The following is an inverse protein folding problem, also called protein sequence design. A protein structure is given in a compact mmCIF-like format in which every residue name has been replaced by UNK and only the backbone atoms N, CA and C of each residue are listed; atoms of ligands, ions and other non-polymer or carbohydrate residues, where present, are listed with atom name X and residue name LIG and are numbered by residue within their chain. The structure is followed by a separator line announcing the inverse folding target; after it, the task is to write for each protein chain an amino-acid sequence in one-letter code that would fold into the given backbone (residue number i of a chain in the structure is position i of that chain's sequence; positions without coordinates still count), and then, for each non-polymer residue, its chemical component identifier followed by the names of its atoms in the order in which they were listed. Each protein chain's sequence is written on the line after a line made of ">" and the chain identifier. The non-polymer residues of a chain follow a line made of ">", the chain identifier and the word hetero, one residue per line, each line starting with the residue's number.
data_IF_064149970442
#
_entry.id   IF_064149970442
#
_cell.length_a   1.000
_cell.length_b   1.000
_cell.length_c   1.000
_cell.angle_alpha   90.00
_cell.angle_beta   90.00
_cell.angle_gamma   90.00
#
_symmetry.space_group_name_H-M   'P 1'
#
loop_
_entity.id
_entity.type
_entity.pdbx_description
1 polymer ?
#
# COMPACT_ATOMS: atom_id res chain seq x y z
N UNK A 1 -5.39 22.03 25.90
CA UNK A 1 -5.19 20.99 24.38
C UNK A 1 -4.49 21.40 23.12
N UNK A 2 -4.46 22.71 23.07
CA UNK A 2 -4.52 23.38 21.87
C UNK A 2 -2.83 23.75 21.43
N UNK A 3 -1.92 22.90 21.69
CA UNK A 3 -0.33 22.64 21.51
C UNK A 3 -0.01 21.96 20.91
N UNK A 4 -0.26 20.66 21.20
CA UNK A 4 0.34 19.70 20.00
C UNK A 4 1.15 19.60 18.42
N UNK A 5 1.98 20.79 18.35
CA UNK A 5 2.79 20.34 17.09
C UNK A 5 2.77 19.45 16.30
N UNK A 6 1.68 18.16 16.24
CA UNK A 6 1.77 17.13 15.39
C UNK A 6 1.97 17.06 14.06
N UNK A 7 3.28 16.85 13.46
CA UNK A 7 3.19 17.06 12.18
C UNK A 7 4.60 15.88 11.82
N UNK A 8 4.02 14.92 10.92
CA UNK A 8 3.04 14.42 10.28
C UNK A 8 1.92 13.88 11.48
N UNK A 9 0.51 13.82 10.97
CA UNK A 9 -0.41 13.30 11.77
C UNK A 9 -0.35 11.87 11.12
N UNK A 10 -0.40 10.66 11.93
CA UNK A 10 -0.37 9.50 11.65
C UNK A 10 -2.30 8.95 12.53
N UNK A 11 -2.16 7.93 11.13
CA UNK A 11 -3.52 7.05 11.44
C UNK A 11 -2.71 5.98 11.17
N UNK A 12 -3.97 4.73 11.62
CA UNK A 12 -3.86 3.12 10.56
C UNK A 12 -5.40 2.55 9.73
N UNK A 13 -5.41 2.03 9.03
CA UNK A 13 -5.96 1.18 8.40
C UNK A 13 -5.78 0.00 7.79
N UNK A 14 -6.07 -1.00 9.04
CA UNK A 14 -5.08 -2.27 9.40
C UNK A 14 -6.43 -3.24 9.15
N UNK A 15 -7.81 -2.82 9.20
CA UNK A 15 -8.90 -3.92 8.91
C UNK A 15 -10.16 -3.72 8.92
N UNK A 16 -11.17 -3.83 8.52
CA UNK A 16 -12.58 -3.80 8.57
C UNK A 16 -13.61 -2.93 9.42
N UNK A 17 -12.89 -3.14 10.81
CA UNK A 17 -13.74 -2.24 11.68
C UNK A 17 -13.51 -0.52 11.62
N UNK A 18 -12.50 -0.25 11.20
CA UNK A 18 -12.02 0.87 11.12
C UNK A 18 -12.39 1.55 9.71
N UNK A 19 -13.21 0.82 8.85
CA UNK A 19 -13.51 1.80 7.48
C UNK A 19 -14.81 2.60 7.90
N UNK A 20 -14.53 3.82 7.21
CA UNK A 20 -15.95 4.72 7.45
C UNK A 20 -15.24 5.71 8.70
N UNK A 21 -14.56 5.23 9.54
CA UNK A 21 -14.22 5.62 10.67
C UNK A 21 -12.75 6.72 10.33
N UNK A 22 -11.77 5.81 9.43
CA UNK A 22 -10.70 6.63 9.20
C UNK A 22 -10.98 7.97 8.40
N UNK A 23 -12.11 7.79 7.69
CA UNK A 23 -12.10 8.61 6.45
C UNK A 23 -12.58 9.68 6.85
N UNK A 24 -13.48 9.86 8.23
CA UNK A 24 -14.03 10.94 8.82
C UNK A 24 -13.15 11.45 10.00
N UNK A 25 -11.89 10.47 10.22
CA UNK A 25 -10.87 11.34 10.89
C UNK A 25 -10.22 11.81 10.06
N UNK A 26 -9.80 11.39 8.72
CA UNK A 26 -8.90 12.42 7.88
C UNK A 26 -9.47 13.33 7.37
N UNK A 27 -11.17 13.64 7.34
CA UNK A 27 -11.78 14.84 6.84
C UNK A 27 -11.73 15.80 8.25
N UNK A 28 -11.62 14.90 9.12
CA UNK A 28 -11.69 16.40 9.95
C UNK A 28 -10.29 16.93 10.73
N UNK A 29 -9.19 16.20 10.45
CA UNK A 29 -7.78 16.89 10.50
C UNK A 29 -7.85 17.43 9.62
N UNK A 30 -8.05 17.01 8.13
CA UNK A 30 -7.77 18.37 7.15
C UNK A 30 -9.15 19.84 7.93
N UNK A 31 -10.12 19.80 8.08
CA UNK A 31 -10.77 20.42 8.47
C UNK A 31 -10.26 21.81 8.88
N UNK A 32 -9.43 20.76 10.73
CA UNK A 32 -8.54 21.56 11.40
C UNK A 32 -7.26 21.94 11.05
N UNK A 33 -7.10 22.17 9.70
CA UNK A 33 -5.55 22.28 9.32
C UNK A 33 -4.15 20.94 9.04
N UNK A 34 -4.63 19.97 9.33
CA UNK A 34 -4.00 19.27 8.94
C UNK A 34 -3.18 18.75 7.64
N UNK A 35 -2.12 19.18 7.10
CA UNK A 35 -1.98 19.09 5.69
C UNK A 35 -1.34 18.17 5.14
N UNK A 36 -0.32 17.41 6.38
CA UNK A 36 0.59 15.85 6.01
C UNK A 36 -0.14 15.09 7.42
N UNK A 37 -0.97 14.16 6.17
CA UNK A 37 -1.83 13.12 6.99
C UNK A 37 -1.14 12.09 6.22
N UNK A 38 -0.68 10.62 7.03
CA UNK A 38 0.09 9.45 6.72
C UNK A 38 -0.74 8.30 7.85
N UNK A 39 -0.96 7.58 6.44
CA UNK A 39 -2.06 6.17 6.90
C UNK A 39 -1.40 4.84 6.82
N UNK A 40 -1.30 4.21 7.87
CA UNK A 40 -0.64 3.22 7.64
C UNK A 40 -1.61 2.05 7.59
N UNK A 41 -1.53 0.98 6.42
CA UNK A 41 -2.10 0.56 5.75
C UNK A 41 -1.83 -1.11 5.63
N UNK A 42 -2.08 -1.98 6.78
CA UNK A 42 -1.61 -3.49 6.97
C UNK A 42 -2.41 -4.07 5.72
N UNK A 43 -1.11 -4.99 5.45
CA UNK A 43 -1.04 -5.85 4.03
C UNK A 43 -0.51 -7.57 4.37
N UNK A 44 -0.76 -8.38 4.09
CA UNK A 44 -0.42 -10.17 3.83
C UNK A 44 -1.22 -10.34 5.38
N UNK A 45 -1.49 -10.02 6.30
CA UNK A 45 -1.66 -10.64 7.25
C UNK A 45 -2.96 -11.96 7.24
N UNK A 46 -2.79 -12.15 8.20
CA UNK A 46 -3.11 -13.92 8.55
C UNK A 46 -5.07 -13.91 8.19
N UNK A 47 -5.30 -12.71 8.28
CA UNK A 47 -7.28 -12.46 8.30
C UNK A 47 -7.25 -12.69 6.98
N UNK A 48 -8.77 -13.99 6.71
CA UNK A 48 -9.20 -13.90 5.59
C UNK A 48 -9.65 -12.52 4.60
N UNK A 49 -10.19 -11.68 5.37
CA UNK A 49 -10.51 -10.10 4.41
C UNK A 49 -9.16 -9.64 3.88
N UNK A 50 -8.10 -9.37 4.28
CA UNK A 50 -7.02 -9.16 3.94
C UNK A 50 -6.63 -9.25 2.57
N UNK A 51 -7.76 -9.68 1.69
CA UNK A 51 -7.25 -9.58 0.21
C UNK A 51 -6.50 -8.71 -0.48
N UNK A 52 -5.78 -8.68 -1.87
CA UNK A 52 -4.97 -7.62 -2.65
C UNK A 52 -6.34 -6.56 -2.88
N UNK A 53 -7.33 -7.13 -3.16
CA UNK A 53 -8.46 -5.99 -3.55
C UNK A 53 -9.16 -4.78 -2.33
N UNK A 54 -9.19 -5.52 -1.01
CA UNK A 54 -9.25 -4.66 -0.37
C UNK A 54 -8.37 -3.93 0.80
N UNK A 55 -6.95 -4.28 0.29
CA UNK A 55 -5.71 -3.51 0.01
C UNK A 55 -6.05 -2.43 -0.92
N UNK A 56 -6.32 -2.44 -2.06
CA UNK A 56 -6.62 -1.66 -3.23
C UNK A 56 -7.52 -0.47 -2.67
N UNK A 57 -8.72 -0.75 -2.31
CA UNK A 57 -9.76 -0.65 -1.59
C UNK A 57 -9.20 0.77 -0.50
N UNK A 58 -8.28 0.10 0.68
CA UNK A 58 -8.20 0.74 1.60
C UNK A 58 -7.19 2.13 0.98
N UNK A 59 -6.00 1.84 0.29
CA UNK A 59 -5.18 2.82 -0.51
C UNK A 59 -5.89 3.84 -1.45
N UNK A 60 -7.27 3.84 -1.99
CA UNK A 60 -7.72 4.38 -2.71
C UNK A 60 -8.50 5.03 -2.06
N UNK A 61 -8.85 4.95 -1.23
CA UNK A 61 -10.22 5.80 -0.54
C UNK A 61 -9.03 6.45 0.44
N UNK A 62 -7.69 6.53 1.03
CA UNK A 62 -7.19 7.50 1.57
C UNK A 62 -6.36 8.05 0.53
N UNK A 63 -6.14 7.71 -1.06
CA UNK A 63 -5.91 8.77 -2.19
C UNK A 63 -6.90 9.53 -2.59
N UNK A 64 -8.17 9.14 -2.36
CA UNK A 64 -9.17 10.03 -2.45
C UNK A 64 -9.30 11.64 -1.79
N UNK A 65 -9.39 11.09 -0.63
CA UNK A 65 -9.05 11.95 0.80
C UNK A 65 -7.56 12.90 1.02
N UNK A 66 -6.67 12.90 -0.36
CA UNK A 66 -5.75 13.20 -0.33
C UNK A 66 -4.42 12.93 0.62
N UNK A 67 -4.87 12.06 1.30
CA UNK A 67 -3.91 11.36 2.28
C UNK A 67 -2.68 10.87 1.79
N UNK A 68 -1.75 10.32 2.71
CA UNK A 68 -0.74 9.12 2.13
C UNK A 68 -0.83 8.24 3.02
N UNK A 69 -1.09 6.93 1.81
CA UNK A 69 -1.43 5.75 1.94
C UNK A 69 -0.02 5.73 2.19
N UNK A 70 0.77 4.22 3.37
CA UNK A 70 1.80 3.85 3.81
C UNK A 70 1.89 2.19 4.07
N UNK A 71 1.76 1.52 3.05
CA UNK A 71 2.02 0.30 2.89
C UNK A 71 2.61 -0.18 3.90
N UNK A 72 2.42 -1.33 4.77
CA UNK A 72 2.99 -1.83 5.85
C UNK A 72 3.14 -3.42 5.79
N UNK A 73 3.88 -3.97 5.18
CA UNK A 73 3.68 -5.63 5.12
C UNK A 73 3.55 -6.26 6.86
N UNK A 74 2.96 -7.08 6.40
CA UNK A 74 2.84 -7.98 7.76
C UNK A 74 3.96 -9.34 7.81
N UNK A 75 4.61 -8.65 9.05
CA UNK A 75 5.37 -10.51 9.17
C UNK A 75 5.42 -10.91 10.58
N UNK A 76 5.07 -12.30 10.88
CA UNK A 76 4.64 -12.78 11.80
C UNK A 76 5.84 -12.83 13.12
N UNK A 77 6.05 -12.47 14.29
CA UNK A 77 7.07 -12.73 15.45
C UNK A 77 7.94 -14.18 15.54
N UNK A 78 6.58 -14.93 15.18
CA UNK A 78 7.51 -16.36 15.42
C UNK A 78 7.69 -16.91 14.42
N UNK A 79 7.39 -16.71 12.99
CA UNK A 79 7.95 -16.88 11.68
C UNK A 79 9.37 -17.09 11.79
N UNK A 80 10.25 -18.13 11.52
CA UNK A 80 11.74 -17.54 10.72
C UNK A 80 12.16 -17.58 9.79
N UNK A 81 10.80 -17.91 8.98
CA UNK A 81 10.59 -17.73 7.43
C UNK A 81 10.70 -16.27 7.21
N UNK A 82 11.98 -15.64 6.77
CA UNK A 82 11.69 -14.59 6.45
C UNK A 82 10.77 -13.90 5.39
N UNK A 83 9.91 -15.01 4.83
CA UNK A 83 9.30 -14.43 3.51
C UNK A 83 7.98 -15.77 3.99
N UNK A 84 7.13 -14.69 4.82
CA UNK A 84 5.67 -15.37 5.22
C UNK A 84 4.75 -14.47 4.05
N UNK A 85 4.02 -15.56 3.66
CA UNK A 85 2.95 -15.32 2.93
C UNK A 85 1.56 -15.67 2.99
N UNK A 86 0.77 -14.75 3.45
CA UNK A 86 -0.63 -14.87 4.17
C UNK A 86 -1.71 -16.14 2.62
N UNK A 87 -2.58 -16.64 3.18
CA UNK A 87 -3.44 -17.41 1.76
C UNK A 87 -4.05 -16.45 1.30
N UNK A 88 -4.36 -15.11 1.37
CA UNK A 88 -5.09 -14.57 0.64
C UNK A 88 -4.31 -13.30 -0.64
N UNK A 89 -3.03 -14.33 -0.84
CA UNK A 89 -1.75 -13.13 -1.11
C UNK A 89 -0.89 -13.91 -1.91
N UNK A 90 -0.65 -14.09 -3.04
CA UNK A 90 0.50 -14.45 -4.02
C UNK A 90 2.09 -14.01 -3.69
N UNK A 91 3.17 -14.59 -3.88
CA UNK A 91 4.15 -14.12 -4.20
C UNK A 91 4.88 -13.21 -4.99
N UNK A 92 3.69 -13.49 -6.23
CA UNK A 92 4.41 -12.50 -7.49
C UNK A 92 3.48 -11.35 -7.09
N UNK A 93 2.68 -10.67 -6.47
CA UNK A 93 1.81 -9.81 -6.07
C UNK A 93 2.55 -8.86 -4.92
N UNK A 94 2.92 -9.82 -4.18
CA UNK A 94 3.79 -9.20 -3.00
C UNK A 94 5.30 -8.60 -3.44
N UNK A 95 5.89 -9.41 -4.45
CA UNK A 95 6.57 -8.42 -4.91
C UNK A 95 6.53 -7.42 -5.71
N UNK A 96 5.56 -7.49 -6.86
CA UNK A 96 5.36 -6.67 -7.56
C UNK A 96 4.92 -5.20 -6.41
N UNK A 97 3.97 -5.40 -5.78
CA UNK A 97 3.81 -4.45 -4.40
C UNK A 97 5.10 -3.83 -4.35
N UNK A 98 6.04 -4.63 -3.75
CA UNK A 98 7.02 -3.95 -2.97
C UNK A 98 8.10 -3.07 -4.02
N UNK A 99 8.57 -4.01 -5.20
CA UNK A 99 8.56 -3.13 -6.85
C UNK A 99 8.14 -1.88 -6.17
N UNK A 100 6.69 -1.62 -6.93
CA UNK A 100 6.22 -0.27 -7.37
C UNK A 100 6.03 0.82 -6.02
N UNK A 101 6.66 0.35 -4.87
CA UNK A 101 6.43 1.37 -3.39
C UNK A 101 8.02 1.63 -3.45
N UNK A 102 8.99 1.05 -4.21
CA UNK A 102 10.46 1.12 -4.28
C UNK A 102 10.33 2.11 -5.31
N UNK A 103 10.17 2.41 -6.53
CA UNK A 103 10.31 2.39 -7.56
C UNK A 103 9.90 3.77 -7.92
N UNK A 104 8.62 4.22 -7.57
CA UNK A 104 7.18 4.72 -7.94
C UNK A 104 7.11 6.20 -6.99
N UNK A 105 7.66 5.73 -5.56
CA UNK A 105 7.23 6.22 -3.99
C UNK A 105 8.40 6.36 -3.19
N UNK A 106 8.60 7.70 -2.83
CA UNK A 106 9.85 8.42 -1.86
C UNK A 106 9.34 7.66 -0.59
N UNK A 107 9.93 7.04 0.69
CA UNK A 107 9.99 5.94 1.40
C UNK A 107 8.85 5.15 1.25
N UNK A 108 8.39 4.43 -0.28
CA UNK A 108 7.42 3.59 0.32
C UNK A 108 5.84 3.90 0.57
N UNK A 109 5.77 5.77 0.75
CA UNK A 109 4.48 5.99 0.69
C UNK A 109 4.08 6.10 -0.54
N UNK A 110 2.55 5.70 -0.55
CA UNK A 110 2.13 6.66 -1.84
C UNK A 110 1.25 7.33 -1.80
N UNK A 111 1.86 8.93 -3.06
CA UNK A 111 1.96 10.06 -3.14
C UNK A 111 0.19 10.23 -2.95
N UNK A 112 -0.30 11.70 -2.88
CA UNK A 112 -2.05 12.21 -2.73
C UNK A 112 -1.96 12.39 -4.08
N UNK A 113 -1.30 12.34 -5.34
CA UNK A 113 -1.15 12.93 -6.41
C UNK A 113 -2.44 11.64 -7.00
N UNK A 114 -3.45 11.91 -7.91
CA UNK A 114 -4.59 10.89 -8.45
C UNK A 114 -4.26 10.57 -9.62
N UNK A 115 -3.92 11.04 -10.49
CA UNK A 115 -3.28 10.76 -11.95
C UNK A 115 -2.30 9.70 -11.37
N UNK A 116 -1.36 10.03 -10.95
CA UNK A 116 0.11 9.11 -10.69
C UNK A 116 -0.62 7.71 -9.91
N UNK A 117 -1.64 8.27 -8.87
CA UNK A 117 -2.19 6.54 -8.33
C UNK A 117 -2.68 5.38 -9.28
N UNK A 118 -3.74 6.58 -9.95
CA UNK A 118 -4.52 5.63 -11.10
C UNK A 118 -3.25 5.45 -12.14
N UNK A 119 -2.30 5.82 -12.68
CA UNK A 119 -1.21 5.26 -13.65
C UNK A 119 -0.20 4.21 -13.51
N UNK A 120 -0.10 4.26 -11.85
CA UNK A 120 0.44 2.63 -11.13
C UNK A 120 -0.41 1.76 -10.87
N UNK A 121 -1.44 1.87 -10.24
CA UNK A 121 -2.10 1.17 -9.55
C UNK A 121 -4.19 0.85 -10.45
N UNK A 122 -4.44 1.30 -11.22
CA UNK A 122 -5.34 1.86 -12.34
C UNK A 122 -6.44 2.04 -11.30
N UNK A 123 -8.18 1.61 -12.14
CA UNK A 123 -8.79 2.67 -11.61
C UNK A 123 -9.84 1.82 -10.81
N UNK A 124 -9.65 0.52 -10.37
CA UNK A 124 -10.50 -0.55 -9.76
C UNK A 124 -9.43 -1.73 -9.22
N UNK A 125 -9.83 -2.81 -8.27
CA UNK A 125 -9.15 -3.89 -8.09
C UNK A 125 -8.46 -5.31 -9.51
N UNK A 126 -9.12 -4.76 -10.03
CA UNK A 126 -8.81 -6.12 -11.30
C UNK A 126 -7.67 -5.38 -12.01
N UNK A 127 -7.85 -3.98 -12.09
CA UNK A 127 -6.43 -3.04 -12.98
C UNK A 127 -5.71 -2.93 -12.27
N UNK A 128 -5.54 -3.25 -10.55
CA UNK A 128 -4.43 -3.43 -9.62
C UNK A 128 -4.03 -4.33 -9.84
N UNK A 129 -4.56 -5.46 -9.88
CA UNK A 129 -3.92 -6.92 -10.00
C UNK A 129 -3.30 -7.17 -10.74
N UNK A 130 -3.66 -6.67 -12.42
CA UNK A 130 -3.26 -6.56 -13.64
C UNK A 130 -2.03 -5.99 -13.78
N UNK A 131 -1.90 -4.68 -13.34
CA UNK A 131 -0.74 -3.57 -13.45
C UNK A 131 0.56 -4.40 -12.47
N UNK A 132 -0.08 -4.72 -11.49
CA UNK A 132 1.18 -5.65 -10.40
C UNK A 132 2.09 -7.12 -11.13
N UNK A 133 1.13 -7.32 -11.79
CA UNK A 133 1.39 -8.86 -12.70
C UNK A 133 2.10 -8.33 -13.06
N UNK A 134 2.09 -7.20 -14.38
CA UNK A 134 2.74 -6.99 -15.41
C UNK A 134 4.27 -6.18 -14.65
N UNK A 135 4.32 -5.56 -13.48
CA UNK A 135 5.57 -5.23 -13.15
C UNK A 135 6.02 -6.58 -12.30
N UNK A 136 5.61 -7.39 -12.06
CA UNK A 136 6.42 -8.78 -11.50
C UNK A 136 6.98 -9.23 -13.08
N UNK A 137 6.07 -9.36 -14.14
CA UNK A 137 6.46 -10.27 -15.86
C UNK A 137 7.89 -9.05 -16.09
N UNK A 138 7.41 -8.42 -16.19
CA UNK A 138 8.83 -7.21 -16.15
C UNK A 138 10.32 -7.33 -15.04
N UNK A 139 10.42 -7.37 -14.23
CA UNK A 139 11.08 -7.88 -13.51
C UNK A 139 11.91 -9.54 -13.36
N UNK A 140 10.65 -10.39 -13.63
CA UNK A 140 11.37 -11.53 -13.99
C UNK A 140 12.50 -11.80 -15.76
N UNK A 141 11.56 -10.78 -16.76
CA UNK A 141 12.37 -11.07 -17.82
C UNK A 141 13.58 -10.25 -17.54
N UNK A 142 13.44 -8.86 -17.31
CA UNK A 142 14.75 -8.42 -16.26
C UNK A 142 15.69 -9.39 -16.14
N UNK A 143 15.74 -10.08 -15.35
CA UNK A 143 16.82 -10.88 -14.08
C UNK A 143 17.08 -12.24 -15.38
N UNK A 144 16.38 -12.59 -16.13
CA UNK A 144 16.49 -13.72 -16.83
C UNK A 144 17.76 -13.18 -17.99
N UNK A 145 17.23 -12.30 -18.76
CA UNK A 145 18.32 -11.52 -19.79
C UNK A 145 19.88 -11.26 -18.06
N UNK A 146 19.69 -10.92 -17.91
CA UNK A 146 21.31 -10.95 -16.41
C UNK A 146 21.75 -11.79 -16.70
N UNK A 147 20.90 -13.12 -15.98
CA UNK A 147 21.48 -14.23 -15.97
C UNK A 147 22.18 -14.69 -17.12
N UNK A 148 21.40 -14.50 -18.83
CA UNK A 148 22.54 -14.97 -19.84
C UNK A 148 23.22 -14.23 -19.89
N UNK A 149 23.66 -12.76 -19.82
CA UNK A 149 24.22 -12.05 -19.96
C UNK A 149 25.82 -11.95 -18.89
N UNK A 150 25.86 -13.09 -17.69
CA UNK A 150 26.76 -13.26 -17.33
C UNK A 150 27.29 -14.85 -17.02
N UNK A 151 26.88 -15.51 -17.74
CA UNK A 151 27.39 -16.80 -18.65
C UNK A 151 28.40 -16.70 -19.67
#
# INVERSE_FOLDING_TARGET
>A
LSQIKIKPLRLAFDNGSEDGHIQKAIQLAQKYGFKDIRVYVLYNFKDGNDTPEYFYYRINEINKLGALAYPMRYRPLDSVNKQYISDEWDKKLLRALKLSLMFYYTKGMISKKREAFKNIYGNNAKEFKNKLYKIYEHDRQFNNKKSQRSR
#
